data_IF_332716455840
#
_entry.id   IF_332716455840
#
_cell.length_a   1.000
_cell.length_b   1.000
_cell.length_c   1.000
_cell.angle_alpha   90.00
_cell.angle_beta   90.00
_cell.angle_gamma   90.00
#
_symmetry.space_group_name_H-M   'P 1'
#
loop_
_entity.id
_entity.type
_entity.pdbx_description
1 polymer ?
#
# COMPACT_ATOMS: atom_id res chain seq x y z
N UNK A 1 -32.16 -39.59 -43.20
CA UNK A 1 -32.86 -38.47 -43.78
C UNK A 1 -33.08 -37.66 -42.27
N UNK A 2 -33.85 -36.39 -42.58
CA UNK A 2 -33.66 -35.67 -42.01
C UNK A 2 -34.72 -35.75 -40.17
N UNK A 3 -34.86 -35.60 -39.28
CA UNK A 3 -35.67 -34.85 -38.48
C UNK A 3 -35.78 -34.26 -37.99
N UNK A 4 -37.34 -32.99 -38.37
CA UNK A 4 -37.66 -32.32 -38.22
C UNK A 4 -38.72 -31.80 -38.12
N UNK A 5 -38.66 -30.82 -36.21
CA UNK A 5 -40.09 -30.64 -35.78
C UNK A 5 -41.01 -30.86 -35.91
N UNK A 6 -41.88 -30.80 -34.25
CA UNK A 6 -43.17 -30.28 -33.79
C UNK A 6 -43.09 -29.94 -32.18
N UNK A 7 -42.65 -28.46 -32.21
CA UNK A 7 -42.44 -27.72 -31.11
C UNK A 7 -43.97 -27.28 -31.10
N UNK A 8 -44.99 -27.87 -30.21
CA UNK A 8 -46.23 -27.77 -29.95
C UNK A 8 -46.11 -27.00 -28.73
N UNK A 9 -46.52 -25.73 -28.54
CA UNK A 9 -47.16 -24.88 -27.82
C UNK A 9 -47.31 -25.23 -26.44
N UNK A 10 -46.44 -24.48 -24.94
CA UNK A 10 -47.28 -24.57 -23.86
C UNK A 10 -48.19 -23.28 -23.68
N UNK A 11 -48.82 -23.31 -23.55
CA UNK A 11 -49.76 -21.96 -23.28
C UNK A 11 -49.39 -21.53 -21.76
N UNK A 12 -49.53 -20.79 -21.32
CA UNK A 12 -49.09 -20.27 -20.23
C UNK A 12 -50.63 -20.71 -19.19
N UNK A 13 -49.91 -21.09 -18.13
CA UNK A 13 -50.40 -21.76 -17.05
C UNK A 13 -50.84 -20.39 -16.20
N UNK A 14 -52.13 -20.11 -15.87
CA UNK A 14 -52.65 -18.94 -15.52
C UNK A 14 -51.88 -19.51 -13.57
N UNK A 15 -50.97 -19.18 -13.05
CA UNK A 15 -50.62 -19.61 -11.63
C UNK A 15 -51.64 -19.19 -10.36
N UNK A 16 -52.95 -19.81 -10.16
CA UNK A 16 -53.26 -19.89 -8.89
C UNK A 16 -52.86 -18.92 -7.87
N UNK A 17 -52.49 -18.20 -7.64
CA UNK A 17 -51.76 -17.54 -5.68
C UNK A 17 -52.99 -18.30 -4.60
N UNK A 18 -52.64 -19.63 -4.56
CA UNK A 18 -53.10 -20.08 -3.20
C UNK A 18 -51.88 -19.74 -2.07
N UNK A 19 -52.39 -18.75 -1.38
CA UNK A 19 -52.00 -18.81 -0.25
C UNK A 19 -51.75 -19.46 0.85
N UNK A 20 -49.91 -19.68 1.10
CA UNK A 20 -49.45 -20.62 1.95
C UNK A 20 -48.58 -19.75 2.93
N UNK A 21 -49.48 -19.49 3.57
CA UNK A 21 -48.99 -19.10 5.55
C UNK A 21 -48.37 -19.98 5.61
N UNK A 22 -47.25 -20.71 5.51
CA UNK A 22 -46.48 -20.78 6.83
C UNK A 22 -44.80 -21.23 6.54
N UNK A 23 -44.27 -20.63 6.14
CA UNK A 23 -42.63 -20.59 5.54
C UNK A 23 -42.29 -19.68 6.98
N UNK A 24 -41.63 -21.00 7.85
CA UNK A 24 -40.78 -21.02 9.09
C UNK A 24 -39.44 -20.21 8.11
N UNK A 25 -39.29 -19.11 8.67
CA UNK A 25 -37.66 -18.36 8.10
C UNK A 25 -36.85 -19.22 8.62
N UNK A 26 -36.17 -20.07 7.86
CA UNK A 26 -34.70 -20.50 7.94
C UNK A 26 -33.89 -19.04 8.06
N UNK A 27 -32.60 -19.45 8.72
CA UNK A 27 -31.68 -18.60 8.84
C UNK A 27 -31.17 -17.96 7.72
N UNK A 28 -31.63 -16.48 8.36
CA UNK A 28 -31.44 -15.56 6.86
C UNK A 28 -30.56 -15.67 6.07
N UNK A 29 -30.64 -15.80 5.18
CA UNK A 29 -29.48 -16.63 3.52
C UNK A 29 -28.57 -15.10 3.71
N UNK A 30 -28.79 -14.11 3.13
CA UNK A 30 -28.04 -13.25 3.27
C UNK A 30 -26.56 -13.00 4.54
N UNK A 31 -26.98 -13.23 5.70
CA UNK A 31 -26.53 -12.89 7.12
C UNK A 31 -25.31 -14.68 6.89
N UNK A 32 -25.93 -15.98 6.31
CA UNK A 32 -25.11 -17.09 5.97
C UNK A 32 -23.65 -16.53 5.27
N UNK A 33 -24.59 -15.77 4.33
CA UNK A 33 -23.39 -15.79 2.71
C UNK A 33 -22.68 -14.97 3.73
N UNK A 34 -22.95 -13.75 4.39
CA UNK A 34 -22.06 -12.36 5.06
C UNK A 34 -20.95 -13.25 5.91
N UNK A 35 -21.60 -13.78 6.86
CA UNK A 35 -20.46 -14.47 7.60
C UNK A 35 -19.27 -15.68 7.07
N UNK A 36 -19.93 -16.06 5.92
CA UNK A 36 -19.04 -17.37 5.03
C UNK A 36 -17.70 -16.57 4.36
N UNK A 37 -18.28 -15.22 3.72
CA UNK A 37 -17.25 -14.12 2.76
C UNK A 37 -16.28 -13.70 3.76
N UNK A 38 -16.48 -13.09 5.50
CA UNK A 38 -15.90 -12.66 6.05
C UNK A 38 -14.75 -13.79 6.88
N UNK A 39 -14.83 -14.81 6.77
CA UNK A 39 -14.23 -15.98 6.66
C UNK A 39 -12.90 -16.48 5.22
N UNK A 40 -13.82 -16.10 4.15
CA UNK A 40 -12.53 -16.85 3.38
C UNK A 40 -11.58 -15.84 3.01
N UNK A 41 -10.63 -16.63 2.57
CA UNK A 41 -9.51 -16.07 2.09
C UNK A 41 -8.85 -15.20 1.67
N UNK A 42 -8.56 -13.61 0.91
CA UNK A 42 -8.60 -12.50 0.40
C UNK A 42 -8.11 -13.59 -1.22
N UNK A 43 -9.23 -12.90 -1.74
CA UNK A 43 -8.83 -12.86 -3.32
C UNK A 43 -7.93 -12.21 -3.29
N UNK A 44 -7.51 -12.86 -5.13
CA UNK A 44 -5.94 -11.79 -5.21
C UNK A 44 -6.45 -10.16 -5.68
N UNK A 45 -7.33 -9.86 -6.26
CA UNK A 45 -7.92 -8.67 -6.93
C UNK A 45 -7.79 -7.22 -5.31
N UNK A 46 -8.41 -8.53 -4.38
CA UNK A 46 -8.82 -7.68 -3.56
C UNK A 46 -7.39 -7.28 -2.24
N UNK A 47 -6.37 -8.58 -2.18
CA UNK A 47 -5.51 -8.47 -1.70
C UNK A 47 -4.53 -7.13 -2.74
N UNK A 48 -4.53 -7.05 -4.01
CA UNK A 48 -3.86 -6.07 -4.84
C UNK A 48 -4.75 -4.57 -4.32
N UNK A 49 -5.54 -4.67 -4.30
CA UNK A 49 -6.10 -3.24 -3.90
C UNK A 49 -5.94 -2.69 -2.69
N UNK A 50 -5.66 -3.89 -1.73
CA UNK A 50 -5.28 -3.44 -0.01
C UNK A 50 -3.65 -3.14 -0.73
N UNK A 51 -3.03 -3.77 -0.92
CA UNK A 51 -1.42 -3.49 -1.14
C UNK A 51 -1.67 -2.23 -2.28
N UNK A 52 -2.45 -1.45 -2.80
CA UNK A 52 -2.00 -0.50 -4.00
C UNK A 52 -2.40 0.91 -2.33
N UNK A 53 -3.00 0.77 -1.85
CA UNK A 53 -3.36 1.57 -0.84
C UNK A 53 -1.87 2.57 -0.70
N UNK A 54 -1.89 4.36 -0.60
CA UNK A 54 -0.72 4.75 0.06
C UNK A 54 -1.65 5.61 1.19
N UNK A 55 -0.72 5.45 2.26
CA UNK A 55 -1.68 6.78 3.77
C UNK A 55 -0.02 7.46 4.54
N UNK A 56 -0.51 8.60 4.39
CA UNK A 56 0.78 9.46 5.02
C UNK A 56 0.57 9.38 6.31
N UNK A 57 1.73 8.35 7.35
CA UNK A 57 1.58 8.29 8.55
C UNK A 57 2.42 9.21 9.25
N UNK A 58 2.28 9.70 10.68
CA UNK A 58 3.53 10.39 11.76
C UNK A 58 4.24 8.82 12.16
N UNK A 59 5.44 8.95 12.34
CA UNK A 59 6.24 8.27 13.01
C UNK A 59 6.68 8.69 14.10
N UNK A 60 6.01 8.25 15.48
CA UNK A 60 6.08 8.11 16.52
C UNK A 60 7.76 8.58 16.90
N UNK A 61 8.39 8.00 16.49
CA UNK A 61 9.89 7.60 17.20
C UNK A 61 11.06 8.63 16.61
N UNK A 62 10.73 9.22 15.44
CA UNK A 62 11.27 9.94 14.38
C UNK A 62 10.62 11.62 14.18
N UNK A 63 9.08 11.60 14.71
CA UNK A 63 8.31 12.34 14.05
C UNK A 63 8.36 12.83 12.62
N UNK A 64 8.81 12.06 11.72
CA UNK A 64 8.48 12.04 10.48
C UNK A 64 7.61 11.40 9.90
N UNK A 65 7.05 12.32 8.89
CA UNK A 65 5.60 12.09 7.80
C UNK A 65 6.46 10.71 7.25
N UNK A 66 6.01 9.41 7.20
CA UNK A 66 6.39 8.47 6.40
C UNK A 66 4.97 8.33 5.12
N UNK A 67 5.55 7.64 4.07
CA UNK A 67 4.35 7.10 3.00
C UNK A 67 4.31 5.98 3.28
N UNK A 68 3.11 4.94 3.51
CA UNK A 68 2.95 3.20 3.85
C UNK A 68 2.47 3.19 2.85
N UNK A 69 2.57 2.34 2.51
CA UNK A 69 2.14 1.34 1.15
C UNK A 69 1.45 -0.16 1.89
N UNK A 70 0.18 -0.01 1.57
CA UNK A 70 -0.49 -1.56 1.99
C UNK A 70 -0.43 -2.39 3.41
N UNK A 71 0.50 -2.99 3.88
CA UNK A 71 0.13 -3.33 5.38
C UNK A 71 1.62 -3.04 6.23
N UNK A 72 2.43 -2.06 5.78
CA UNK A 72 3.13 -1.25 6.43
C UNK A 72 4.71 -1.25 5.34
N UNK A 73 4.71 -1.01 3.94
CA UNK A 73 6.00 -0.68 3.71
C UNK A 73 5.78 0.32 3.36
N UNK A 74 7.33 0.82 3.87
CA UNK A 74 7.68 2.34 3.66
C UNK A 74 7.92 2.92 2.46
N UNK A 75 7.80 3.45 1.35
CA UNK A 75 7.76 3.96 0.18
C UNK A 75 8.03 5.43 0.16
N UNK A 76 9.39 5.86 -0.87
CA UNK A 76 9.76 7.05 -1.27
C UNK A 76 8.66 7.86 -2.08
N UNK A 77 8.70 9.23 -1.73
CA UNK A 77 8.39 9.85 -2.83
C UNK A 77 9.21 10.66 -3.80
N UNK A 78 8.95 10.53 -5.01
CA UNK A 78 9.24 11.70 -5.96
C UNK A 78 8.87 12.80 -6.09
N UNK A 79 10.01 13.45 -5.35
CA UNK A 79 9.94 15.02 -5.27
C UNK A 79 10.02 15.89 -6.48
N UNK A 80 9.23 17.17 -6.71
CA UNK A 80 9.24 18.10 -7.87
C UNK A 80 11.13 18.29 -7.76
N UNK A 81 11.01 19.07 -9.42
CA UNK A 81 12.45 19.29 -9.69
C UNK A 81 12.54 20.78 -9.34
N UNK A 82 12.03 21.42 -8.32
CA UNK A 82 12.28 22.36 -7.67
C UNK A 82 12.55 21.73 -6.61
N UNK A 83 12.04 21.36 -5.84
CA UNK A 83 12.27 20.51 -4.31
C UNK A 83 13.67 19.84 -4.69
N UNK A 84 13.98 19.34 -5.78
CA UNK A 84 15.17 18.49 -5.85
C UNK A 84 16.23 19.41 -6.01
N UNK A 85 16.29 20.58 -6.67
CA UNK A 85 17.33 21.53 -6.68
C UNK A 85 17.47 22.26 -5.64
N UNK A 86 16.58 22.45 -4.55
CA UNK A 86 16.64 23.01 -3.51
C UNK A 86 17.67 21.98 -2.57
N UNK A 87 16.88 20.49 -2.49
CA UNK A 87 18.03 19.77 -1.45
C UNK A 87 19.42 19.83 -2.24
N UNK A 88 19.52 19.89 -3.66
CA UNK A 88 20.71 19.27 -3.90
C UNK A 88 21.72 21.12 -3.21
N UNK A 89 21.26 21.99 -3.62
CA UNK A 89 21.89 23.47 -3.37
C UNK A 89 21.93 23.45 -1.90
N UNK A 90 21.32 22.73 -0.67
CA UNK A 90 21.44 22.89 0.46
C UNK A 90 22.77 21.51 0.88
N UNK A 91 22.67 20.64 0.00
CA UNK A 91 23.39 19.50 0.66
C UNK A 91 25.02 19.92 -0.07
N UNK A 92 25.10 20.37 -1.16
CA UNK A 92 26.47 21.00 -1.57
C UNK A 92 27.03 22.10 -0.87
N UNK A 93 26.11 23.04 -0.02
CA UNK A 93 26.89 23.90 0.92
C UNK A 93 26.99 23.61 2.37
N UNK A 94 25.71 22.34 2.88
CA UNK A 94 26.72 21.51 3.98
C UNK A 94 28.05 20.73 3.64
N UNK A 95 28.34 20.32 2.63
CA UNK A 95 29.69 19.63 2.47
C UNK A 95 30.80 20.44 2.50
N UNK A 96 30.23 21.97 1.51
CA UNK A 96 31.40 22.55 1.57
C UNK A 96 32.24 22.99 3.14
N UNK A 97 30.64 23.32 3.71
CA UNK A 97 31.06 24.17 5.38
C UNK A 97 31.77 22.89 5.95
N UNK A 98 31.69 21.72 6.05
CA UNK A 98 31.84 20.86 6.77
C UNK A 98 33.50 20.69 6.02
N UNK A 99 33.69 20.72 4.55
CA UNK A 99 34.89 20.96 4.42
C UNK A 99 36.17 21.82 4.92
N UNK A 100 35.40 23.00 4.82
CA UNK A 100 36.56 24.03 5.21
C UNK A 100 36.53 23.68 6.64
N UNK A 101 35.81 23.35 7.42
CA UNK A 101 36.22 23.40 9.23
C UNK A 101 36.70 22.01 9.27
N UNK A 102 36.84 21.15 8.57
CA UNK A 102 37.76 19.68 8.57
C UNK A 102 39.61 20.42 8.04
N UNK A 103 39.76 20.97 7.31
CA UNK A 103 40.65 22.04 6.35
C UNK A 103 41.41 22.87 7.82
N UNK A 104 40.16 23.55 8.18
CA UNK A 104 41.32 24.47 9.21
C UNK A 104 41.16 23.79 10.62
N UNK A 105 40.38 22.82 10.87
CA UNK A 105 41.13 21.63 12.51
C UNK A 105 41.99 21.30 12.16
N UNK A 106 42.68 20.96 10.79
CA UNK A 106 43.95 19.79 10.67
C UNK A 106 45.04 21.26 10.38
N UNK A 107 44.84 22.00 10.12
CA UNK A 107 45.72 23.85 10.12
C UNK A 107 46.18 24.02 11.53
N UNK A 108 44.82 24.16 12.35
CA UNK A 108 44.85 24.27 14.02
C UNK A 108 45.66 23.40 14.85
N UNK A 109 45.18 22.11 14.26
CA UNK A 109 46.08 21.13 15.42
C UNK A 109 47.41 20.42 14.91
N UNK A 110 48.57 21.56 14.24
CA UNK A 110 49.63 21.77 14.16
C UNK A 110 50.10 20.12 13.43
N UNK A 111 51.36 20.21 13.04
CA UNK A 111 52.02 19.05 12.16
C UNK A 111 52.02 17.78 13.38
N UNK A 112 51.41 16.69 12.91
CA UNK A 112 51.67 15.66 13.89
C UNK A 112 53.09 15.03 13.86
N UNK A 113 53.96 15.44 14.88
CA UNK A 113 55.08 14.50 14.76
C UNK A 113 55.26 13.25 14.88
N UNK A 114 55.40 12.82 13.58
CA UNK A 114 55.55 11.70 13.27
C UNK A 114 57.16 10.46 14.11
N UNK A 115 56.70 10.45 15.28
CA UNK A 115 57.62 9.78 16.29
C UNK A 115 58.10 8.70 15.34
N UNK A 116 59.28 8.77 14.67
CA UNK A 116 59.85 7.89 13.91
C UNK A 116 60.75 7.32 14.86
N UNK A 117 60.55 5.74 15.61
CA UNK A 117 61.14 5.36 16.42
C UNK A 117 62.58 4.88 15.88
N UNK A 118 63.45 5.43 16.43
CA UNK A 118 65.02 5.18 16.19
C UNK A 118 64.76 3.50 17.60
N UNK A 119 65.47 2.46 16.42
CA UNK A 119 65.91 1.30 17.04
C UNK A 119 66.87 1.06 16.60
#
# INVERSE_FOLDING_TARGET
>A
MKNNMKNGSNEPVDNVTEDVDDVVAGPDTAELLAASKSRAPLTKAQWEEQQNKLCRVLDPDTGRMRLIRGTGEVVEECVSRRRAVAINKQATRGDGDAFQQGVAAKLASGPQERQDNQQ
#
